data_IF_854583723742
#
_entry.id   IF_854583723742
#
_cell.length_a   1.000
_cell.length_b   1.000
_cell.length_c   1.000
_cell.angle_alpha   90.00
_cell.angle_beta   90.00
_cell.angle_gamma   90.00
#
_symmetry.space_group_name_H-M   'P 1'
#
loop_
_entity.id
_entity.type
_entity.pdbx_description
1 polymer ?
#
# COMPACT_ATOMS: atom_id res chain seq x y z
N UNK A 1 40.82 23.66 -22.06
CA UNK A 1 41.20 24.46 -21.26
C UNK A 1 40.32 25.52 -21.12
N UNK A 2 40.27 26.15 -22.60
CA UNK A 2 39.14 27.74 -22.23
C UNK A 2 37.72 26.96 -22.13
N UNK A 3 37.33 26.64 -22.85
CA UNK A 3 36.06 26.05 -22.75
C UNK A 3 35.64 25.65 -21.94
N UNK A 4 36.30 24.88 -20.62
CA UNK A 4 36.17 24.48 -19.80
C UNK A 4 36.06 25.47 -18.29
N UNK A 5 36.63 26.29 -18.28
CA UNK A 5 36.59 27.51 -17.49
C UNK A 5 35.54 28.56 -18.11
N UNK A 6 35.36 29.24 -19.66
CA UNK A 6 33.69 29.41 -19.54
C UNK A 6 32.64 28.93 -18.83
N UNK A 7 32.55 27.36 -19.08
CA UNK A 7 31.48 27.07 -19.20
C UNK A 7 31.32 27.03 -17.27
N UNK A 8 32.77 26.93 -16.81
CA UNK A 8 32.39 27.14 -15.70
C UNK A 8 31.70 28.70 -14.41
N UNK A 9 32.51 29.40 -15.46
CA UNK A 9 32.49 30.53 -15.31
C UNK A 9 30.53 30.63 -15.41
N UNK A 10 29.72 30.35 -16.62
CA UNK A 10 28.67 30.48 -17.31
C UNK A 10 27.79 29.86 -15.90
N UNK A 11 28.04 28.25 -15.66
CA UNK A 11 27.55 27.76 -14.63
C UNK A 11 27.02 28.54 -13.24
N UNK A 12 28.54 29.51 -12.74
CA UNK A 12 28.29 30.10 -11.82
C UNK A 12 27.16 31.20 -11.46
N UNK A 13 27.42 31.79 -12.59
CA UNK A 13 26.64 33.21 -13.00
C UNK A 13 24.96 32.71 -12.89
N UNK A 14 25.18 31.54 -13.76
CA UNK A 14 23.79 31.12 -13.82
C UNK A 14 23.21 30.97 -12.31
N UNK A 15 23.59 30.01 -12.02
CA UNK A 15 23.60 30.01 -10.04
C UNK A 15 23.48 30.82 -9.11
N UNK A 16 24.28 32.06 -9.27
CA UNK A 16 24.37 33.34 -8.70
C UNK A 16 22.71 34.16 -9.23
N UNK A 17 22.45 34.10 -10.52
CA UNK A 17 21.31 34.53 -11.22
C UNK A 17 19.88 33.81 -10.70
N UNK A 18 19.72 32.50 -10.46
CA UNK A 18 19.18 32.00 -9.74
C UNK A 18 18.77 32.13 -8.40
N UNK A 19 19.85 32.40 -7.78
CA UNK A 19 19.76 32.78 -6.23
C UNK A 19 19.59 34.07 -5.63
N UNK A 20 19.38 34.73 -6.48
CA UNK A 20 19.34 36.33 -6.65
C UNK A 20 18.12 35.95 -7.00
N UNK A 21 17.06 35.51 -7.87
CA UNK A 21 15.70 35.58 -8.10
C UNK A 21 15.03 35.06 -7.26
N UNK A 22 15.26 33.47 -6.53
CA UNK A 22 14.63 32.77 -5.67
C UNK A 22 14.82 33.44 -4.25
N UNK A 23 15.82 34.05 -3.93
CA UNK A 23 15.80 35.16 -2.72
C UNK A 23 14.67 36.53 -2.55
N UNK A 24 14.90 37.08 -4.36
CA UNK A 24 13.78 37.68 -4.18
C UNK A 24 12.15 37.35 -4.12
N UNK A 25 12.05 36.07 -4.75
CA UNK A 25 10.40 35.66 -5.10
C UNK A 25 10.58 34.94 -3.74
N UNK A 26 11.01 34.93 -3.04
CA UNK A 26 11.16 33.93 -2.19
C UNK A 26 11.96 34.27 -0.71
N UNK A 27 11.91 35.49 -0.39
CA UNK A 27 12.37 35.81 0.82
C UNK A 27 12.27 35.35 1.91
N UNK A 28 13.39 34.88 2.93
CA UNK A 28 13.70 34.00 4.19
C UNK A 28 12.23 34.16 5.36
N UNK A 29 11.54 35.73 5.25
CA UNK A 29 11.01 35.71 6.15
C UNK A 29 8.94 36.24 5.51
N UNK A 30 9.37 35.69 4.39
CA UNK A 30 8.17 35.85 3.95
C UNK A 30 6.48 34.93 4.42
N UNK A 31 6.64 33.88 5.15
CA UNK A 31 6.00 33.48 6.19
C UNK A 31 6.43 33.83 7.61
N UNK A 32 5.89 35.16 7.63
CA UNK A 32 5.79 35.54 9.22
C UNK A 32 4.70 34.34 9.76
N UNK A 33 4.91 33.17 10.14
CA UNK A 33 3.78 32.30 11.12
C UNK A 33 3.64 32.94 12.48
N UNK A 34 2.06 34.12 12.01
CA UNK A 34 1.85 34.52 13.19
C UNK A 34 1.09 33.53 13.75
N UNK A 35 1.53 33.34 15.09
CA UNK A 35 1.16 32.55 16.32
C UNK A 35 -0.25 33.34 16.42
N UNK A 36 -1.15 32.64 15.24
CA UNK A 36 -2.60 33.04 15.92
C UNK A 36 -2.70 33.18 17.14
N UNK A 37 -3.34 34.15 18.50
CA UNK A 37 -3.82 33.96 19.63
C UNK A 37 -4.54 32.58 19.42
N UNK A 38 -4.49 31.73 20.31
CA UNK A 38 -5.10 30.42 20.30
C UNK A 38 -6.44 30.83 20.59
N UNK A 39 -7.69 30.60 19.52
CA UNK A 39 -8.94 31.46 19.68
C UNK A 39 -9.84 30.30 19.08
N UNK A 40 -9.35 29.05 19.25
CA UNK A 40 -10.40 27.73 19.15
C UNK A 40 -11.05 27.50 20.59
N UNK A 41 -12.01 27.27 20.43
CA UNK A 41 -12.57 26.58 21.74
C UNK A 41 -12.16 25.26 21.99
N UNK A 42 -11.16 25.42 23.35
CA UNK A 42 -10.90 24.04 24.15
C UNK A 42 -11.27 22.58 23.90
N UNK A 43 -12.25 21.99 23.16
CA UNK A 43 -12.42 21.06 23.64
C UNK A 43 -13.35 20.01 22.09
N UNK A 44 -13.81 19.03 22.68
CA UNK A 44 -14.22 18.09 21.83
C UNK A 44 -15.85 18.16 22.48
N UNK A 45 -16.99 16.90 22.05
CA UNK A 45 -18.02 16.93 22.47
C UNK A 45 -18.16 16.93 23.29
N UNK A 46 -17.37 16.58 24.26
CA UNK A 46 -16.50 16.27 26.33
C UNK A 46 -16.47 17.20 26.60
N UNK A 47 -15.70 18.40 25.95
CA UNK A 47 -15.25 19.37 26.97
C UNK A 47 -13.44 19.09 26.84
N UNK A 48 -12.81 18.31 26.03
CA UNK A 48 -11.48 18.14 26.32
C UNK A 48 -10.68 18.41 24.64
N UNK A 49 -10.02 18.82 24.47
CA UNK A 49 -8.36 19.08 23.39
C UNK A 49 -7.86 17.84 24.20
N UNK A 50 -7.25 17.13 23.20
CA UNK A 50 -5.96 16.11 23.16
C UNK A 50 -4.60 17.32 23.27
N UNK A 51 -3.99 17.22 23.98
CA UNK A 51 -2.77 18.42 23.84
C UNK A 51 -1.76 18.11 22.53
N UNK A 52 -1.12 19.19 21.87
CA UNK A 52 -0.33 19.09 20.79
C UNK A 52 0.35 17.69 20.53
N UNK A 53 0.91 17.33 22.12
CA UNK A 53 1.71 16.05 21.83
C UNK A 53 1.04 14.69 21.24
N UNK A 54 0.25 14.82 21.12
CA UNK A 54 -1.10 13.63 21.38
C UNK A 54 -1.26 13.51 19.11
N UNK A 55 -1.67 14.85 18.99
CA UNK A 55 -1.78 14.64 17.20
C UNK A 55 -0.06 14.04 16.55
N UNK A 56 0.92 14.37 16.99
CA UNK A 56 2.05 14.06 16.39
C UNK A 56 2.42 12.36 16.51
N UNK A 57 1.92 11.97 17.79
CA UNK A 57 2.44 10.70 17.92
C UNK A 57 1.08 10.03 17.23
N UNK A 58 0.00 10.71 16.65
CA UNK A 58 -1.11 9.64 15.80
C UNK A 58 -0.22 9.69 14.31
N UNK A 59 0.03 11.09 14.19
CA UNK A 59 1.04 10.66 12.74
C UNK A 59 2.15 9.65 12.58
N UNK A 60 2.44 9.97 14.24
CA UNK A 60 3.42 8.33 13.76
C UNK A 60 3.13 7.47 13.56
N UNK A 61 2.18 7.09 14.61
CA UNK A 61 1.52 6.04 14.24
C UNK A 61 1.08 5.76 12.97
N UNK A 62 0.34 5.89 12.32
CA UNK A 62 -0.55 5.98 11.19
C UNK A 62 0.69 5.75 9.78
N UNK A 63 1.83 6.54 10.13
CA UNK A 63 3.17 6.59 8.87
C UNK A 63 3.50 4.85 9.37
N UNK A 64 3.42 4.67 10.57
CA UNK A 64 3.96 3.10 11.02
C UNK A 64 3.54 1.93 10.35
N UNK A 65 1.74 2.47 10.43
CA UNK A 65 0.85 1.56 10.09
C UNK A 65 0.95 1.10 8.33
N UNK A 66 1.16 2.52 7.72
CA UNK A 66 1.21 2.39 5.83
C UNK A 66 2.37 1.92 5.84
N UNK A 67 3.18 1.96 6.37
CA UNK A 67 4.67 1.45 6.17
C UNK A 67 4.37 -0.12 6.38
N UNK A 68 3.96 -0.34 7.15
CA UNK A 68 3.68 -2.37 7.77
C UNK A 68 2.43 -2.43 6.32
N UNK A 69 1.76 -1.86 6.09
CA UNK A 69 0.87 -2.40 4.84
C UNK A 69 1.43 -2.49 3.35
N UNK A 70 2.42 -1.27 3.73
CA UNK A 70 3.06 -1.36 1.99
C UNK A 70 4.37 -2.91 1.76
N UNK A 71 4.77 -3.11 3.35
CA UNK A 71 5.72 -4.32 3.32
C UNK A 71 4.77 -5.33 3.18
N UNK A 72 3.83 -5.68 3.67
CA UNK A 72 2.87 -6.35 3.73
C UNK A 72 2.47 -6.89 2.38
N UNK A 73 1.99 -5.73 1.48
CA UNK A 73 1.85 -5.79 0.12
C UNK A 73 2.72 -6.62 -0.65
N UNK A 74 4.13 -5.95 -0.49
CA UNK A 74 5.51 -6.27 -0.95
C UNK A 74 5.88 -7.80 -1.08
N UNK A 75 5.40 -8.05 0.11
CA UNK A 75 5.53 -9.64 0.97
C UNK A 75 4.87 -10.13 -0.42
N UNK A 76 3.36 -10.20 -0.20
CA UNK A 76 2.20 -10.83 -0.79
C UNK A 76 2.41 -10.79 -2.69
N UNK A 77 2.95 -9.39 -2.98
CA UNK A 77 3.44 -9.72 -4.43
C UNK A 77 4.58 -10.60 -4.87
N UNK A 78 5.43 -10.45 -3.87
CA UNK A 78 6.94 -11.21 -3.81
C UNK A 78 6.53 -12.95 -4.10
N UNK A 79 5.45 -13.22 -3.03
CA UNK A 79 4.59 -14.55 -2.91
C UNK A 79 3.93 -15.23 -4.07
N UNK A 80 2.98 -14.48 -4.79
CA UNK A 80 2.06 -14.45 -5.78
C UNK A 80 3.05 -14.47 -7.25
N UNK A 81 3.96 -13.79 -6.84
CA UNK A 81 4.88 -14.41 -8.26
C UNK A 81 5.95 -15.01 -7.73
N UNK A 82 6.11 -16.12 -7.60
CA UNK A 82 7.11 -17.01 -6.99
C UNK A 82 6.62 -17.96 -7.97
N UNK A 83 8.01 -18.86 -8.55
CA UNK A 83 7.59 -20.19 -9.37
C UNK A 83 6.68 -21.18 -8.67
N UNK A 84 6.88 -21.02 -7.67
CA UNK A 84 6.16 -22.28 -5.88
C UNK A 84 4.79 -22.28 -6.53
N UNK A 85 4.73 -20.69 -6.29
CA UNK A 85 3.09 -20.40 -6.33
C UNK A 85 2.39 -20.91 -7.67
N UNK A 86 2.78 -20.05 -8.86
CA UNK A 86 2.83 -20.46 -10.55
C UNK A 86 2.23 -21.85 -10.72
N UNK A 87 3.35 -22.57 -10.15
CA UNK A 87 3.51 -24.02 -10.57
C UNK A 87 1.97 -24.72 -9.19
N UNK A 88 2.20 -24.76 -8.35
CA UNK A 88 0.87 -24.56 -7.45
C UNK A 88 -0.91 -24.33 -7.98
N UNK A 89 -0.83 -23.10 -8.28
CA UNK A 89 -1.62 -22.83 -8.71
C UNK A 89 -2.13 -23.59 -10.14
N UNK A 90 -1.76 -23.59 -10.98
CA UNK A 90 -1.89 -24.39 -12.30
C UNK A 90 -2.04 -26.01 -11.62
N UNK A 91 -1.20 -26.77 -10.97
CA UNK A 91 -1.99 -27.65 -10.02
C UNK A 91 -3.54 -27.92 -9.51
N UNK A 92 -4.00 -26.72 -8.84
CA UNK A 92 -4.95 -26.21 -8.47
C UNK A 92 -6.15 -26.31 -9.04
N UNK A 93 -5.81 -25.59 -10.48
CA UNK A 93 -6.78 -25.99 -11.51
C UNK A 93 -7.20 -27.08 -11.88
N UNK A 94 -5.92 -27.92 -12.59
CA UNK A 94 -6.22 -29.40 -12.97
C UNK A 94 -6.77 -30.20 -12.03
N UNK A 95 -6.98 -30.14 -10.25
CA UNK A 95 -7.31 -31.26 -9.74
C UNK A 95 -8.69 -30.69 -9.15
N UNK A 96 -8.76 -29.18 -9.37
CA UNK A 96 -10.49 -28.72 -8.68
C UNK A 96 -11.18 -28.74 -10.10
N UNK A 97 -10.94 -28.38 -11.25
CA UNK A 97 -10.66 -28.08 -12.34
C UNK A 97 -11.40 -26.40 -12.38
N UNK A 98 -12.66 -25.60 -13.24
CA UNK A 98 -11.84 -24.33 -13.09
C UNK A 98 -13.77 -23.77 -13.34
N UNK A 99 -14.14 -23.99 -11.90
CA UNK A 99 -15.51 -23.77 -11.68
C UNK A 99 -15.18 -23.19 -10.16
N UNK A 100 -16.19 -22.24 -9.88
CA UNK A 100 -16.17 -21.61 -8.14
C UNK A 100 -17.04 -22.84 -7.58
N UNK A 101 -16.19 -23.02 -6.57
CA UNK A 101 -16.70 -24.33 -5.71
C UNK A 101 -17.96 -23.81 -5.05
N UNK A 102 -18.01 -22.51 -4.91
CA UNK A 102 -19.21 -21.70 -4.29
C UNK A 102 -20.15 -21.31 -4.96
N UNK A 103 -20.12 -20.90 -5.59
CA UNK A 103 -21.49 -20.30 -6.91
C UNK A 103 -21.69 -21.04 -8.42
N UNK A 104 -20.67 -22.33 -8.31
CA UNK A 104 -20.46 -23.03 -9.71
C UNK A 104 -20.13 -22.60 -11.21
N UNK A 105 -20.23 -21.56 -10.92
CA UNK A 105 -19.78 -20.51 -11.95
C UNK A 105 -18.66 -20.31 -12.57
N UNK A 106 -17.51 -20.90 -13.75
CA UNK A 106 -16.98 -20.78 -14.63
C UNK A 106 -16.34 -19.29 -15.61
N UNK A 107 -14.98 -19.74 -16.53
CA UNK A 107 -14.94 -18.57 -17.40
C UNK A 107 -15.92 -18.71 -18.13
N UNK A 108 -16.55 -19.30 -18.97
CA UNK A 108 -17.57 -19.42 -19.67
C UNK A 108 -18.84 -18.49 -19.30
N UNK A 109 -19.08 -18.33 -17.85
CA UNK A 109 -19.81 -16.72 -16.98
C UNK A 109 -19.58 -15.79 -17.23
N UNK A 110 -18.55 -15.49 -18.07
CA UNK A 110 -17.68 -14.35 -17.47
C UNK A 110 -16.68 -13.76 -16.31
N UNK A 111 -16.74 -14.91 -15.59
CA UNK A 111 -16.26 -14.82 -14.53
C UNK A 111 -14.43 -15.54 -14.45
N UNK A 112 -14.00 -13.55 -13.72
CA UNK A 112 -12.57 -14.59 -13.24
C UNK A 112 -12.03 -15.10 -12.39
N UNK A 113 -11.56 -16.52 -12.52
CA UNK A 113 -10.94 -17.36 -11.57
C UNK A 113 -9.67 -17.38 -11.14
N UNK A 114 -9.66 -17.89 -9.41
CA UNK A 114 -8.88 -17.17 -8.87
C UNK A 114 -8.50 -19.10 -8.20
N UNK A 115 -7.43 -18.78 -7.72
CA UNK A 115 -7.19 -20.33 -6.41
C UNK A 115 -6.97 -19.56 -4.74
N UNK A 116 -7.73 -19.66 -4.49
CA UNK A 116 -8.10 -18.92 -2.48
C UNK A 116 -7.50 -19.98 -1.79
N UNK A 117 -6.84 -19.54 -0.67
CA UNK A 117 -6.30 -20.37 0.50
C UNK A 117 -7.92 -20.55 1.42
N UNK A 118 -8.16 -21.68 1.66
CA UNK A 118 -9.27 -22.35 2.73
C UNK A 118 -8.55 -21.81 4.02
N UNK A 119 -7.66 -22.00 4.09
CA UNK A 119 -6.68 -21.36 5.89
C UNK A 119 -6.37 -19.98 5.34
N UNK A 120 -6.57 -18.57 5.28
CA UNK A 120 -5.87 -17.80 4.81
C UNK A 120 -4.45 -17.42 4.50
N UNK A 121 -3.85 -17.17 3.75
CA UNK A 121 -2.40 -16.83 4.04
C UNK A 121 -2.14 -16.48 5.07
N UNK A 122 -2.58 -14.75 5.39
CA UNK A 122 -2.39 -14.09 6.32
C UNK A 122 -2.12 -14.18 7.94
N UNK A 123 -2.73 -15.94 7.67
CA UNK A 123 -3.15 -16.06 9.36
C UNK A 123 -1.96 -17.12 9.17
N UNK A 124 -2.48 -18.74 8.34
CA UNK A 124 -1.44 -19.45 8.22
C UNK A 124 -0.27 -19.26 6.90
N UNK A 125 0.61 -18.65 6.63
CA UNK A 125 1.39 -18.89 6.19
C UNK A 125 2.12 -19.87 5.62
N UNK A 126 2.48 -20.58 6.48
CA UNK A 126 3.04 -22.49 6.57
C UNK A 126 2.52 -23.12 5.99
N UNK A 127 1.13 -23.09 5.45
CA UNK A 127 0.06 -23.65 4.51
C UNK A 127 -0.04 -23.17 2.91
N UNK A 128 0.53 -21.94 2.56
CA UNK A 128 0.59 -20.82 1.85
C UNK A 128 0.82 -22.34 0.52
N UNK A 129 1.73 -23.25 0.53
CA UNK A 129 2.37 -23.98 -0.50
C UNK A 129 1.65 -25.18 -0.25
N UNK A 130 0.36 -25.43 0.25
CA UNK A 130 -0.02 -26.73 0.51
C UNK A 130 -1.49 -26.93 -0.51
N UNK A 131 -1.11 -27.43 -1.32
CA UNK A 131 -2.83 -28.16 -2.19
C UNK A 131 -3.90 -27.88 -1.74
N UNK A 132 -3.92 -28.65 -0.62
CA UNK A 132 -5.10 -29.23 -0.05
C UNK A 132 -5.83 -28.59 0.95
N UNK A 133 -4.85 -27.27 1.05
CA UNK A 133 -5.61 -26.13 1.59
C UNK A 133 -5.80 -24.64 0.13
N UNK A 134 -6.18 -25.52 -1.12
CA UNK A 134 -6.46 -24.78 -1.91
C UNK A 134 -7.87 -25.16 -2.42
N UNK A 135 -8.90 -24.23 -2.82
CA UNK A 135 -10.08 -24.40 -3.80
C UNK A 135 -10.31 -22.76 -4.73
N UNK A 136 -10.76 -23.45 -5.62
CA UNK A 136 -11.18 -22.99 -7.08
C UNK A 136 -12.43 -22.08 -6.87
N UNK A 137 -12.03 -20.18 -6.89
CA UNK A 137 -13.24 -19.52 -6.39
C UNK A 137 -12.89 -18.62 -7.94
N UNK A 138 -14.83 -17.95 -7.82
CA UNK A 138 -14.13 -16.41 -8.66
C UNK A 138 -14.17 -15.18 -7.47
N UNK A 139 -13.78 -13.92 -8.85
CA UNK A 139 -13.29 -13.06 -8.23
C UNK A 139 -14.60 -12.50 -6.62
N UNK A 140 -15.68 -12.93 -7.31
CA UNK A 140 -16.87 -12.22 -6.04
C UNK A 140 -16.86 -13.02 -4.64
N UNK A 141 -17.26 -14.33 -4.67
CA UNK A 141 -16.80 -15.28 -3.95
C UNK A 141 -15.61 -15.14 -3.14
N UNK A 142 -14.67 -15.00 -3.66
CA UNK A 142 -13.01 -14.77 -2.69
C UNK A 142 -13.00 -13.36 -2.65
N UNK A 143 -13.61 -12.68 -2.93
CA UNK A 143 -13.60 -11.54 -2.41
C UNK A 143 -14.23 -11.24 -0.87
N UNK A 144 -15.65 -11.68 -0.97
CA UNK A 144 -16.64 -11.60 -0.08
C UNK A 144 -16.05 -13.20 1.16
N UNK A 145 -15.25 -13.89 0.62
CA UNK A 145 -14.70 -14.89 1.55
C UNK A 145 -13.92 -13.64 2.54
N UNK A 146 -12.85 -13.49 1.74
CA UNK A 146 -11.52 -12.40 2.42
C UNK A 146 -10.48 -13.51 3.38
N UNK A 147 -10.45 -12.84 4.54
CA UNK A 147 -9.81 -13.80 5.44
C UNK A 147 -10.45 -13.82 6.70
N UNK A 148 -11.45 -13.95 7.02
CA UNK A 148 -12.83 -13.88 7.78
C UNK A 148 -13.29 -15.33 7.96
N UNK A 149 -13.11 -16.30 7.33
CA UNK A 149 -13.48 -17.67 6.99
C UNK A 149 -12.44 -19.09 6.32
N UNK A 150 -12.46 -19.87 6.97
CA UNK A 150 -11.89 -21.06 6.77
C UNK A 150 -13.03 -22.45 6.23
N UNK A 151 -13.65 -22.08 5.59
CA UNK A 151 -14.89 -23.31 5.20
C UNK A 151 -13.95 -23.96 3.60
N UNK A 152 -14.15 -25.07 3.44
CA UNK A 152 -13.94 -25.77 2.73
C UNK A 152 -15.18 -26.12 1.58
N UNK A 153 -15.24 -25.26 0.84
CA UNK A 153 -16.52 -25.56 -0.13
C UNK A 153 -16.19 -26.64 -1.29
N UNK A 154 -17.55 -27.31 -2.02
CA UNK A 154 -17.82 -28.31 -2.76
C UNK A 154 -18.13 -28.20 -3.83
#
# INVERSE_FOLDING_TARGET
METLVILAVVVWVLFKLVQKVTSKLYPPDSVKVQEKPDTTPATDAWGNYPKAEGHVVLFEQYRREQALRQQAAKEADTFYRSREWRRLRYQAFQRYGNKCCVCGRGASDGMVMHVDHIKPRSLYPHLALDIANLQIMCNECNVSKGNRDEVEWQ
#
